data_IF_552235187594
#
_entry.id   IF_552235187594
#
_cell.length_a   1.000
_cell.length_b   1.000
_cell.length_c   1.000
_cell.angle_alpha   90.00
_cell.angle_beta   90.00
_cell.angle_gamma   90.00
#
_symmetry.space_group_name_H-M   'P 1'
#
loop_
_entity.id
_entity.type
_entity.pdbx_description
1 polymer ?
#
# COMPACT_ATOMS: atom_id res chain seq x y z
N UNK A 1 -12.50 -28.47 -15.17
CA UNK A 1 -11.33 -28.92 -14.37
C UNK A 1 -11.54 -28.28 -13.10
N UNK A 2 -12.04 -28.00 -11.94
CA UNK A 2 -12.28 -27.22 -11.06
C UNK A 2 -11.50 -27.90 -9.95
N UNK A 3 -11.23 -27.46 -8.87
CA UNK A 3 -10.82 -27.82 -7.54
C UNK A 3 -9.22 -28.16 -6.75
N UNK A 4 -7.79 -27.84 -7.37
CA UNK A 4 -7.00 -28.86 -6.82
C UNK A 4 -5.90 -27.15 -6.84
N UNK A 5 -5.82 -26.03 -6.42
CA UNK A 5 -5.64 -25.13 -6.07
C UNK A 5 -5.02 -24.66 -4.78
N UNK A 6 -6.48 -25.61 -3.86
CA UNK A 6 -6.85 -24.81 -2.55
C UNK A 6 -5.65 -26.15 -1.71
N UNK A 7 -5.61 -27.33 -1.54
CA UNK A 7 -4.85 -27.78 -0.79
C UNK A 7 -3.26 -27.77 -0.70
N UNK A 8 -2.78 -27.37 -1.77
CA UNK A 8 -1.37 -26.93 -1.53
C UNK A 8 -0.73 -25.72 -0.83
N UNK A 9 -1.94 -24.50 -0.50
CA UNK A 9 -1.84 -23.25 0.52
C UNK A 9 -2.35 -23.99 2.09
N UNK A 10 -2.82 -25.29 2.47
CA UNK A 10 -3.02 -25.30 3.91
C UNK A 10 -2.14 -26.32 4.15
N UNK A 11 -0.91 -27.22 3.61
CA UNK A 11 0.26 -27.64 3.97
C UNK A 11 0.93 -26.84 4.07
N UNK A 12 1.24 -25.86 3.46
CA UNK A 12 2.46 -24.50 3.75
C UNK A 12 1.92 -23.89 4.81
N UNK A 13 0.76 -23.81 5.05
CA UNK A 13 0.88 -23.28 6.50
C UNK A 13 0.80 -23.56 7.72
N UNK A 14 1.21 -24.88 7.96
CA UNK A 14 1.18 -25.72 8.93
C UNK A 14 2.63 -25.79 9.44
N UNK A 15 3.67 -25.83 8.78
CA UNK A 15 5.13 -25.89 8.66
C UNK A 15 5.67 -24.37 9.11
N UNK A 16 5.33 -23.39 8.61
CA UNK A 16 5.81 -22.32 8.80
C UNK A 16 5.17 -21.99 9.87
N UNK A 17 3.80 -22.04 10.53
CA UNK A 17 3.14 -21.37 11.75
C UNK A 17 4.47 -21.98 12.91
N UNK A 18 4.74 -23.10 12.95
CA UNK A 18 5.86 -24.00 13.97
C UNK A 18 7.47 -23.68 13.46
N UNK A 19 7.77 -23.26 12.58
CA UNK A 19 9.10 -22.15 12.63
C UNK A 19 9.02 -20.62 12.85
N UNK A 20 7.63 -20.30 12.62
CA UNK A 20 7.72 -18.88 13.75
C UNK A 20 7.31 -18.76 15.15
N UNK A 21 7.11 -19.86 15.91
CA UNK A 21 7.03 -20.32 16.99
C UNK A 21 8.55 -20.28 17.93
N UNK A 22 9.12 -20.95 16.98
CA UNK A 22 10.51 -21.45 17.51
C UNK A 22 11.38 -19.95 17.06
N UNK A 23 11.20 -18.94 16.37
CA UNK A 23 12.24 -17.40 16.37
C UNK A 23 12.46 -16.93 17.75
N UNK A 24 14.01 -16.67 17.73
CA UNK A 24 13.94 -16.38 18.81
C UNK A 24 13.63 -14.66 18.91
N UNK A 25 13.70 -14.06 19.69
CA UNK A 25 13.80 -12.04 19.69
C UNK A 25 14.39 -11.24 19.29
N UNK A 26 14.64 -10.72 18.79
CA UNK A 26 15.77 -9.74 19.06
C UNK A 26 15.42 -8.91 19.33
N UNK A 27 15.74 -7.95 20.24
CA UNK A 27 15.97 -6.65 21.12
C UNK A 27 15.98 -5.47 19.78
N UNK A 28 15.46 -4.29 19.94
CA UNK A 28 16.03 -3.25 19.16
C UNK A 28 16.17 -2.01 20.14
N UNK A 29 17.28 -1.28 19.78
CA UNK A 29 17.19 -0.14 20.30
C UNK A 29 16.64 0.79 20.03
N UNK A 30 16.09 1.76 21.11
CA UNK A 30 15.40 2.64 21.13
C UNK A 30 15.01 3.56 19.49
N UNK A 31 16.43 3.53 18.96
CA UNK A 31 16.75 4.74 18.04
C UNK A 31 16.08 3.97 16.59
N UNK A 32 16.61 2.46 17.15
CA UNK A 32 16.03 1.28 15.85
C UNK A 32 14.16 1.46 15.87
N UNK A 33 13.87 1.21 17.01
CA UNK A 33 12.31 0.90 17.17
C UNK A 33 11.59 2.09 16.39
N UNK A 34 12.32 3.77 16.72
CA UNK A 34 12.13 4.70 16.06
C UNK A 34 11.96 5.00 14.67
N UNK A 35 13.11 4.37 13.77
CA UNK A 35 12.80 3.66 12.18
C UNK A 35 12.20 3.13 11.73
N UNK A 36 11.93 2.05 12.27
CA UNK A 36 10.89 1.08 12.34
C UNK A 36 9.49 1.55 12.17
N UNK A 37 9.36 2.35 13.75
CA UNK A 37 7.96 3.14 13.75
C UNK A 37 7.53 4.19 12.34
N UNK A 38 8.81 4.48 11.68
CA UNK A 38 8.23 5.73 10.90
C UNK A 38 7.69 4.99 9.61
N UNK A 39 6.65 6.19 9.07
CA UNK A 39 5.82 5.28 7.95
C UNK A 39 6.67 5.53 6.60
N UNK A 40 7.00 4.71 5.55
CA UNK A 40 7.43 4.41 4.51
C UNK A 40 6.67 4.54 3.12
N UNK A 41 5.16 4.27 3.56
CA UNK A 41 3.89 4.20 2.95
C UNK A 41 3.36 5.78 2.17
N UNK A 42 3.38 6.12 0.83
CA UNK A 42 2.65 7.05 0.71
C UNK A 42 1.24 7.34 1.11
N UNK A 43 0.93 8.26 1.05
CA UNK A 43 -0.63 8.69 1.49
C UNK A 43 -1.51 8.00 0.40
N UNK A 44 -2.61 7.76 0.41
CA UNK A 44 -3.47 7.60 -0.46
C UNK A 44 -4.44 8.70 -0.65
N UNK A 45 -3.96 9.38 -2.19
CA UNK A 45 -4.91 10.36 -2.41
C UNK A 45 -5.82 10.18 -3.59
N UNK A 46 -7.17 10.85 -3.33
CA UNK A 46 -8.23 10.81 -3.89
C UNK A 46 -8.68 11.89 -5.18
N UNK A 47 -8.46 13.06 -4.56
CA UNK A 47 -8.54 14.31 -5.35
C UNK A 47 -7.11 14.51 -6.38
N UNK A 48 -7.36 14.46 -7.71
CA UNK A 48 -6.30 14.73 -8.37
C UNK A 48 -6.43 16.03 -9.11
N UNK A 49 -5.62 16.78 -9.68
CA UNK A 49 -5.76 17.77 -10.59
C UNK A 49 -6.34 17.72 -12.04
N UNK A 50 -7.28 18.72 -12.04
CA UNK A 50 -7.66 18.92 -13.08
C UNK A 50 -7.14 19.73 -14.21
N UNK A 51 -5.97 20.51 -13.37
CA UNK A 51 -5.21 21.48 -14.43
C UNK A 51 -3.92 21.60 -14.37
N UNK A 52 -3.01 20.33 -14.17
CA UNK A 52 -2.09 19.52 -14.50
C UNK A 52 -1.80 18.32 -15.34
N UNK A 53 -1.05 18.58 -15.98
CA UNK A 53 -0.96 17.45 -16.91
C UNK A 53 -0.94 16.25 -16.03
N UNK A 54 -1.97 15.26 -16.66
CA UNK A 54 -1.53 13.81 -16.45
C UNK A 54 -0.99 12.87 -17.58
N UNK A 55 -0.34 11.79 -17.26
CA UNK A 55 0.11 10.59 -18.21
C UNK A 55 -1.10 9.55 -18.15
N UNK A 56 -0.92 9.16 -19.28
CA UNK A 56 -2.11 7.67 -19.04
C UNK A 56 -1.27 6.90 -19.77
N UNK A 57 -0.83 5.21 -19.41
CA UNK A 57 -0.56 4.44 -20.33
C UNK A 57 -1.19 3.36 -20.73
N UNK A 58 -1.63 3.00 -22.01
CA UNK A 58 -2.87 2.24 -22.27
C UNK A 58 -2.12 1.05 -22.68
N UNK A 59 -2.82 -0.27 -22.19
CA UNK A 59 -2.43 -1.92 -22.44
C UNK A 59 -1.45 -1.93 -23.77
N UNK A 60 -1.58 -1.03 -24.51
CA UNK A 60 -1.10 -1.30 -26.28
C UNK A 60 -0.02 -0.62 -25.94
N UNK A 61 0.88 0.16 -24.93
CA UNK A 61 1.70 0.58 -24.82
C UNK A 61 1.62 2.42 -25.37
N UNK A 62 0.51 2.40 -25.73
CA UNK A 62 0.34 3.62 -25.90
C UNK A 62 0.13 5.02 -25.01
N UNK A 63 0.74 6.19 -25.06
CA UNK A 63 0.84 7.47 -24.01
C UNK A 63 -0.10 8.37 -23.88
N UNK A 64 -1.07 9.06 -23.56
CA UNK A 64 -2.27 9.77 -23.53
C UNK A 64 -1.43 10.77 -22.65
N UNK A 65 -1.51 11.82 -22.95
CA UNK A 65 -1.36 13.34 -22.05
C UNK A 65 -2.19 14.35 -21.91
N UNK A 66 -2.89 14.78 -20.88
CA UNK A 66 -3.63 15.65 -20.86
C UNK A 66 -4.18 15.91 -19.24
N UNK A 67 -5.12 17.19 -19.32
CA UNK A 67 -5.67 16.72 -17.88
C UNK A 67 -6.53 16.19 -17.54
N UNK A 68 -6.99 15.70 -16.14
CA UNK A 68 -7.73 14.42 -15.74
C UNK A 68 -9.26 15.69 -15.31
N UNK A 69 -10.16 15.69 -16.30
CA UNK A 69 -11.30 16.26 -15.75
C UNK A 69 -12.49 15.89 -15.30
N UNK A 70 -12.45 14.16 -15.42
CA UNK A 70 -13.67 13.47 -14.56
C UNK A 70 -12.38 11.90 -13.80
N UNK A 71 -13.12 11.46 -12.79
CA UNK A 71 -12.70 10.06 -12.74
C UNK A 71 -14.37 9.80 -12.14
N UNK A 72 -14.27 8.66 -12.27
CA UNK A 72 -15.63 7.62 -12.17
C UNK A 72 -14.87 6.79 -11.19
N UNK A 73 -15.73 6.36 -10.19
CA UNK A 73 -15.45 6.07 -9.22
C UNK A 73 -16.31 5.31 -8.44
N UNK A 74 -16.66 3.89 -8.03
CA UNK A 74 -17.59 2.84 -7.38
C UNK A 74 -16.43 2.42 -5.90
N UNK A 75 -17.13 2.98 -5.00
CA UNK A 75 -16.41 2.16 -3.41
C UNK A 75 -14.84 2.57 -3.70
N UNK A 76 -14.33 3.47 -3.83
CA UNK A 76 -13.36 4.09 -4.20
C UNK A 76 -11.85 3.13 -5.00
N UNK A 77 -12.82 2.41 -5.62
CA UNK A 77 -12.39 1.96 -6.87
C UNK A 77 -12.34 3.34 -8.36
N UNK A 78 -10.91 2.90 -9.01
CA UNK A 78 -12.11 3.71 -10.24
C UNK A 78 -11.94 2.22 -11.72
N UNK A 79 -13.05 3.35 -12.09
CA UNK A 79 -13.43 2.50 -13.29
C UNK A 79 -13.16 3.36 -14.58
N UNK A 80 -12.98 4.60 -14.73
CA UNK A 80 -12.69 5.48 -16.06
C UNK A 80 -12.15 6.63 -15.38
N UNK A 81 -11.58 7.36 -16.62
CA UNK A 81 -11.10 8.87 -15.95
C UNK A 81 -11.07 9.32 -17.83
N UNK A 82 -11.64 10.46 -17.41
CA UNK A 82 -11.87 11.67 -18.52
C UNK A 82 -10.62 12.08 -18.70
N UNK A 83 -9.99 12.48 -20.05
CA UNK A 83 -8.48 13.08 -20.09
C UNK A 83 -9.33 14.01 -21.24
N UNK A 84 -8.52 15.36 -20.88
CA UNK A 84 -8.82 16.91 -21.53
C UNK A 84 -7.71 17.14 -22.33
N UNK A 85 -7.63 17.30 -23.74
CA UNK A 85 -6.51 17.22 -24.57
C UNK A 85 -6.15 18.55 -24.67
N UNK A 86 -5.04 18.94 -25.42
CA UNK A 86 -4.82 20.51 -25.58
C UNK A 86 -5.13 21.71 -25.91
N UNK A 87 -6.49 20.98 -27.13
CA UNK A 87 -7.44 20.91 -27.89
C UNK A 87 -8.64 21.51 -27.03
N UNK A 88 -8.68 20.73 -25.85
CA UNK A 88 -9.88 20.85 -24.65
C UNK A 88 -11.01 20.09 -25.58
N UNK A 89 -10.94 18.98 -26.14
CA UNK A 89 -11.62 17.48 -26.31
C UNK A 89 -11.10 16.24 -25.16
N UNK A 90 -12.63 16.28 -24.65
CA UNK A 90 -12.67 15.13 -23.49
C UNK A 90 -12.57 13.44 -24.36
N UNK A 91 -11.76 12.77 -24.00
CA UNK A 91 -12.07 11.28 -24.09
C UNK A 91 -11.99 10.56 -23.06
N UNK A 92 -12.98 9.59 -22.58
CA UNK A 92 -13.26 8.82 -21.45
C UNK A 92 -12.00 7.28 -21.56
N UNK A 93 -11.53 6.91 -20.80
CA UNK A 93 -10.66 6.00 -20.91
C UNK A 93 -10.89 5.22 -19.69
N UNK A 94 -11.39 3.62 -20.41
CA UNK A 94 -11.89 2.36 -19.14
C UNK A 94 -10.90 1.94 -18.25
N UNK A 95 -10.97 1.50 -17.18
CA UNK A 95 -9.94 0.79 -16.73
C UNK A 95 -9.50 -0.42 -17.52
N UNK A 96 -10.49 -1.17 -18.04
CA UNK A 96 -9.49 -2.33 -18.63
C UNK A 96 -9.15 -1.82 -20.25
N UNK A 97 -8.83 -0.69 -20.44
CA UNK A 97 -7.88 -0.09 -21.47
C UNK A 97 -6.41 0.16 -20.86
N UNK A 98 -6.42 0.74 -19.63
CA UNK A 98 -5.46 1.47 -18.92
C UNK A 98 -4.22 -0.01 -18.06
N UNK A 99 -3.52 0.59 -18.41
CA UNK A 99 -2.02 -0.57 -17.80
C UNK A 99 -1.60 0.81 -16.19
N UNK A 100 -1.53 1.70 -16.79
CA UNK A 100 -0.86 2.69 -15.51
C UNK A 100 -1.41 4.20 -15.87
N UNK A 101 -1.09 4.88 -14.47
CA UNK A 101 -1.71 6.18 -14.62
C UNK A 101 -0.65 7.30 -14.10
N UNK A 102 0.11 8.50 -13.95
CA UNK A 102 0.26 9.02 -13.02
C UNK A 102 -0.27 10.77 -12.87
N UNK A 103 -0.85 11.16 -12.26
CA UNK A 103 -2.06 11.46 -11.87
C UNK A 103 -1.56 13.07 -11.02
N UNK A 104 -1.14 14.03 -11.28
CA UNK A 104 -0.83 14.81 -10.36
C UNK A 104 -1.71 15.43 -9.51
N UNK A 105 -1.07 15.29 -7.60
CA UNK A 105 -2.37 15.59 -6.57
C UNK A 105 -3.07 17.04 -6.72
N UNK A 106 -4.31 17.06 -6.35
CA UNK A 106 -4.62 18.25 -6.17
C UNK A 106 -3.91 19.43 -4.66
N UNK A 107 -4.02 20.49 -5.08
CA UNK A 107 -3.65 21.33 -3.97
C UNK A 107 -4.58 21.04 -2.78
N UNK A 108 -5.93 21.15 -2.98
CA UNK A 108 -7.15 20.89 -2.01
C UNK A 108 -6.59 19.81 -1.73
N UNK A 109 -6.48 18.44 -2.47
CA UNK A 109 -6.21 17.05 -1.59
C UNK A 109 -4.79 17.27 -1.00
N UNK A 110 -4.12 18.14 -1.46
CA UNK A 110 -2.58 18.04 -0.69
C UNK A 110 -2.92 18.74 0.48
N UNK A 111 -3.85 19.81 0.55
CA UNK A 111 -3.74 20.57 1.89
C UNK A 111 -4.58 19.97 3.04
N UNK A 112 -5.65 19.02 2.84
CA UNK A 112 -6.32 18.73 3.66
C UNK A 112 -5.89 17.05 4.12
N UNK A 113 -5.06 16.97 3.38
CA UNK A 113 -3.79 15.45 4.18
C UNK A 113 -3.06 16.06 4.99
N UNK A 114 -2.40 17.06 4.78
CA UNK A 114 -1.58 17.99 5.68
C UNK A 114 -2.53 18.14 6.97
N UNK A 115 -3.46 19.11 6.56
CA UNK A 115 -4.47 19.27 8.03
C UNK A 115 -4.76 18.15 8.43
N UNK A 116 -5.19 16.93 8.02
CA UNK A 116 -5.33 15.55 9.02
C UNK A 116 -4.27 15.01 9.51
N UNK A 117 -3.19 15.43 9.17
CA UNK A 117 -2.07 14.86 9.90
C UNK A 117 -1.80 15.93 10.80
N UNK A 118 -1.56 17.35 10.71
CA UNK A 118 -1.60 18.25 11.68
C UNK A 118 -2.63 17.61 12.95
N UNK A 119 -3.58 17.38 12.78
CA UNK A 119 -4.83 17.77 14.10
C UNK A 119 -4.29 16.41 14.44
N UNK A 120 -3.83 15.08 13.99
CA UNK A 120 -3.73 13.97 14.72
C UNK A 120 -2.81 14.09 15.86
N UNK A 121 -2.92 14.34 17.25
CA UNK A 121 -2.01 14.16 18.22
C UNK A 121 -1.13 13.51 18.67
N UNK A 122 -1.02 11.83 17.32
CA UNK A 122 0.41 11.20 17.52
C UNK A 122 1.26 11.95 16.49
N UNK A 123 1.03 12.10 15.56
CA UNK A 123 1.93 13.18 14.77
C UNK A 123 3.40 14.42 15.15
N UNK A 124 2.76 14.93 16.51
CA UNK A 124 3.71 15.71 16.79
C UNK A 124 5.14 15.31 17.46
N UNK A 125 4.90 13.99 17.16
CA UNK A 125 6.09 13.78 18.03
C UNK A 125 6.94 12.86 17.18
N UNK A 126 6.49 12.55 15.71
CA UNK A 126 7.08 11.76 14.41
C UNK A 126 7.80 13.20 14.08
N UNK A 127 9.21 13.49 13.92
CA UNK A 127 9.99 14.66 13.45
C UNK A 127 9.79 14.57 12.14
N UNK A 128 9.99 13.77 11.24
CA UNK A 128 9.57 13.59 9.93
C UNK A 128 8.58 13.97 8.57
N UNK A 129 8.49 15.42 8.15
CA UNK A 129 7.05 14.98 7.19
C UNK A 129 7.61 15.27 5.82
N UNK A 130 8.71 14.06 6.12
CA UNK A 130 9.71 13.79 5.00
C UNK A 130 8.94 13.02 3.56
N UNK A 131 8.58 13.44 2.41
CA UNK A 131 9.05 12.51 0.99
C UNK A 131 7.55 11.65 0.80
N UNK A 132 6.86 10.93 2.30
CA UNK A 132 5.68 9.85 1.88
C UNK A 132 4.65 10.20 2.46
N UNK A 133 4.49 11.46 3.02
CA UNK A 133 3.30 11.88 3.21
C UNK A 133 3.05 13.17 2.18
N UNK A 134 3.69 13.71 1.32
CA UNK A 134 3.66 14.36 0.23
C UNK A 134 4.09 14.14 -1.37
N UNK A 135 3.80 13.20 -1.95
CA UNK A 135 3.99 12.91 -3.57
C UNK A 135 3.33 14.25 -3.79
N UNK A 136 3.81 14.32 -5.53
CA UNK A 136 3.07 15.43 -6.16
C UNK A 136 2.22 14.47 -7.28
N UNK A 137 2.25 13.23 -7.45
CA UNK A 137 1.36 12.48 -8.44
C UNK A 137 1.01 11.36 -7.48
N UNK A 138 0.18 10.72 -7.55
CA UNK A 138 -0.54 9.43 -7.82
C UNK A 138 -0.01 8.62 -8.56
N UNK A 139 0.54 7.41 -8.37
CA UNK A 139 1.06 6.36 -9.43
C UNK A 139 -0.51 5.41 -8.96
N UNK A 140 -0.67 4.58 -10.25
CA UNK A 140 -1.88 4.15 -9.97
C UNK A 140 -1.52 3.11 -11.31
N UNK A 141 -1.58 1.66 -10.80
CA UNK A 141 -1.23 0.51 -11.85
C UNK A 141 -2.76 -0.23 -12.25
N UNK A 142 -2.71 -0.52 -12.99
CA UNK A 142 -3.43 -1.69 -13.34
C UNK A 142 -3.45 -3.64 -12.72
N UNK A 143 -3.87 -3.73 -11.73
CA UNK A 143 -3.44 -5.04 -10.89
C UNK A 143 -5.06 -5.91 -11.00
N UNK A 144 -4.43 -7.18 -11.65
CA UNK A 144 -5.46 -8.36 -11.70
C UNK A 144 -5.50 -9.39 -9.98
N UNK A 145 -6.35 -8.93 -9.20
CA UNK A 145 -6.63 -8.86 -8.29
C UNK A 145 -7.52 -9.82 -7.28
N UNK A 146 -8.44 -10.50 -6.25
CA UNK A 146 -9.07 -10.54 -5.83
C UNK A 146 -9.54 -10.06 -4.94
N UNK A 147 -10.97 -9.03 -4.98
CA UNK A 147 -11.32 -7.91 -3.88
C UNK A 147 -11.54 -8.72 -2.66
N UNK A 148 -10.49 -8.79 -1.76
CA UNK A 148 -10.78 -8.69 -0.01
C UNK A 148 -10.67 -10.50 -0.30
N UNK A 149 -9.73 -11.04 -1.18
CA UNK A 149 -9.46 -12.29 -1.68
C UNK A 149 -10.66 -13.18 -1.54
N UNK A 150 -12.02 -12.55 -1.93
CA UNK A 150 -13.57 -13.39 -1.68
C UNK A 150 -13.77 -13.47 -2.84
N UNK A 151 -13.47 -12.72 -4.40
CA UNK A 151 -14.42 -12.96 -5.35
C UNK A 151 -13.28 -13.56 -6.48
N UNK A 152 -13.49 -13.80 -7.64
CA UNK A 152 -12.96 -13.88 -8.66
C UNK A 152 -11.80 -12.73 -9.54
N UNK A 153 -10.99 -13.02 -9.53
CA UNK A 153 -9.68 -12.18 -9.65
C UNK A 153 -10.41 -11.16 -10.91
N UNK A 154 -10.33 -10.35 -10.43
CA UNK A 154 -10.30 -9.03 -11.75
C UNK A 154 -9.69 -7.74 -11.57
N UNK A 155 -9.24 -7.29 -12.69
CA UNK A 155 -8.47 -6.05 -13.12
C UNK A 155 -9.14 -4.69 -12.29
N UNK A 156 -8.06 -4.14 -11.65
CA UNK A 156 -8.04 -2.97 -10.65
C UNK A 156 -7.40 -1.81 -10.82
N UNK A 157 -7.49 -0.72 -11.49
CA UNK A 157 -6.66 0.31 -11.25
C UNK A 157 -6.68 0.78 -9.78
N UNK A 158 -5.30 0.45 -8.95
CA UNK A 158 -4.64 0.83 -7.97
C UNK A 158 -3.58 1.72 -7.73
N UNK A 159 -3.62 2.18 -6.63
CA UNK A 159 -2.82 3.28 -6.54
C UNK A 159 -1.60 2.71 -5.54
N UNK A 160 -0.62 2.09 -6.05
CA UNK A 160 1.10 1.77 -5.35
C UNK A 160 1.43 3.47 -4.38
N UNK A 161 1.55 2.71 -2.98
CA UNK A 161 2.18 3.73 -2.39
C UNK A 161 3.54 3.06 -1.61
N UNK A 162 4.50 2.57 -2.06
CA UNK A 162 5.83 2.30 -2.20
C UNK A 162 6.62 2.43 -3.04
N UNK A 163 6.53 3.35 -4.05
CA UNK A 163 7.37 3.42 -5.42
C UNK A 163 8.40 3.42 -5.62
N UNK A 164 9.22 4.30 -4.41
CA UNK A 164 10.33 4.57 -4.39
C UNK A 164 11.06 2.82 -4.09
N UNK A 165 10.64 1.94 -3.66
CA UNK A 165 10.88 0.95 -3.14
C UNK A 165 9.99 -0.59 -3.40
N UNK A 166 9.62 -0.59 -4.69
CA UNK A 166 8.40 -1.54 -5.10
C UNK A 166 8.98 -2.36 -5.90
N UNK A 167 10.33 -2.69 -5.87
CA UNK A 167 10.96 -3.67 -7.07
C UNK A 167 10.92 -5.21 -7.17
N UNK A 168 10.32 -5.41 -5.60
CA UNK A 168 9.92 -7.01 -5.03
C UNK A 168 9.12 -7.03 -4.74
N UNK A 169 8.48 -6.03 -4.05
CA UNK A 169 6.91 -6.22 -3.10
C UNK A 169 6.10 -5.06 -3.69
N UNK A 170 5.57 -4.72 -3.87
CA UNK A 170 4.22 -3.86 -5.01
C UNK A 170 3.24 -3.69 -3.32
N UNK A 171 3.13 -2.54 -2.95
CA UNK A 171 1.98 -2.61 -1.80
C UNK A 171 1.31 -1.24 -2.45
N UNK A 172 0.07 -1.74 -2.78
CA UNK A 172 -1.28 -1.19 -3.61
C UNK A 172 -2.50 -0.67 -1.66
N UNK A 173 -2.52 0.83 -1.80
CA UNK A 173 -3.49 1.06 -1.05
C UNK A 173 -5.30 0.37 -1.16
N UNK A 174 -5.39 -0.14 -0.18
CA UNK A 174 -6.79 -0.56 -0.06
C UNK A 174 -8.17 0.64 0.17
N UNK A 175 -8.80 1.41 -0.58
CA UNK A 175 -9.72 2.35 -0.53
C UNK A 175 -10.52 2.16 0.44
N UNK A 176 -10.64 0.61 1.23
CA UNK A 176 -11.74 0.97 2.12
C UNK A 176 -11.24 0.09 3.64
N UNK A 177 -9.94 0.27 3.47
CA UNK A 177 -8.86 -0.37 4.98
C UNK A 177 -9.85 1.16 5.57
N UNK A 178 -9.65 -0.09 7.04
CA UNK A 178 -9.92 0.63 8.23
C UNK A 178 -8.78 0.88 8.97
N UNK A 179 -8.92 2.21 9.97
CA UNK A 179 -7.96 3.06 10.19
C UNK A 179 -8.03 2.17 12.42
N UNK A 180 -6.96 1.98 12.78
CA UNK A 180 -7.46 2.05 14.20
C UNK A 180 -7.75 3.05 14.54
N UNK A 181 -9.27 2.28 15.75
CA UNK A 181 -9.82 3.47 16.28
C UNK A 181 -9.29 3.48 17.91
N UNK A 182 -8.57 4.57 18.22
CA UNK A 182 -8.28 4.93 19.31
C UNK A 182 -9.04 4.83 20.68
N UNK A 183 -8.35 4.45 21.72
CA UNK A 183 -9.04 3.81 23.04
C UNK A 183 -8.48 4.88 23.83
N UNK A 184 -9.25 6.01 24.85
CA UNK A 184 -8.46 6.69 25.51
C UNK A 184 -9.51 5.51 27.17
N UNK A 185 -8.71 5.68 27.92
CA UNK A 185 -8.97 4.87 29.08
C UNK A 185 -8.74 6.33 30.42
N UNK A 186 -9.43 6.63 30.77
CA UNK A 186 -9.61 7.57 32.28
C UNK A 186 -8.43 8.97 32.06
N UNK A 187 -9.13 9.60 30.99
CA UNK A 187 -8.47 11.11 30.90
C UNK A 187 -7.01 10.56 30.73
N UNK A 188 -6.29 9.62 30.12
CA UNK A 188 -4.99 9.35 29.50
C UNK A 188 -5.65 10.11 28.20
N UNK A 189 -4.13 10.68 27.26
CA UNK A 189 -4.37 10.77 26.24
C UNK A 189 -4.79 9.60 25.05
N UNK A 190 -5.36 9.75 24.62
CA UNK A 190 -5.83 8.54 23.30
C UNK A 190 -4.38 7.60 22.50
N UNK A 191 -4.33 6.61 23.14
CA UNK A 191 -3.45 5.74 22.77
C UNK A 191 -3.54 4.84 21.29
N UNK A 192 -3.15 4.57 20.34
CA UNK A 192 -3.00 3.35 19.72
C UNK A 192 -4.62 4.28 18.85
N UNK A 193 -4.17 4.91 17.74
CA UNK A 193 -5.14 5.42 16.43
C UNK A 193 -4.40 5.56 15.31
N UNK A 194 -5.25 5.58 14.06
CA UNK A 194 -5.13 5.99 12.74
C UNK A 194 -3.99 4.41 12.22
N UNK A 195 -3.86 3.92 12.56
CA UNK A 195 -2.93 2.89 11.76
C UNK A 195 -3.69 2.22 10.67
N UNK A 196 -3.80 1.88 9.52
CA UNK A 196 -4.17 1.58 8.35
C UNK A 196 -4.35 -0.50 8.41
N UNK A 197 -4.90 -1.07 8.29
CA UNK A 197 -5.32 -2.23 8.93
C UNK A 197 -5.19 -3.32 7.71
N UNK A 198 -5.13 -2.83 6.20
CA UNK A 198 -5.29 -3.28 4.91
C UNK A 198 -4.77 -2.90 3.79
N UNK A 199 -3.59 -4.19 3.27
CA UNK A 199 -3.22 -3.20 2.01
C UNK A 199 -3.50 -4.35 0.86
N UNK A 200 -3.19 -4.07 -0.55
CA UNK A 200 -2.80 -5.43 -1.15
C UNK A 200 -1.57 -5.29 -1.58
N UNK A 201 -1.26 -6.31 -1.38
CA UNK A 201 0.18 -6.84 -1.62
C UNK A 201 0.38 -7.78 -3.13
N UNK A 202 1.25 -6.95 -3.33
CA UNK A 202 2.06 -8.22 -4.86
C UNK A 202 3.50 -8.24 -4.69
N UNK A 203 4.00 -9.63 -4.54
CA UNK A 203 4.66 -10.19 -4.04
C UNK A 203 5.06 -11.20 -5.40
N UNK A 204 6.17 -11.25 -6.61
CA UNK A 204 6.10 -12.28 -7.81
C UNK A 204 4.71 -11.77 -8.26
N UNK A 205 4.08 -12.53 -9.45
CA UNK A 205 2.82 -12.84 -9.75
C UNK A 205 1.49 -12.75 -8.86
N UNK A 206 1.86 -12.82 -7.60
CA UNK A 206 1.02 -12.88 -6.43
C UNK A 206 -0.06 -11.06 -5.69
N UNK A 207 -1.33 -11.71 -6.08
CA UNK A 207 -1.61 -10.42 -5.36
C UNK A 207 -2.46 -11.12 -4.41
N UNK A 208 -2.18 -10.17 -2.83
CA UNK A 208 -2.90 -10.75 -2.11
C UNK A 208 -4.04 -9.49 -0.74
N UNK A 209 -4.79 -9.70 -0.44
CA UNK A 209 -5.25 -8.46 0.45
C UNK A 209 -4.57 -9.14 1.52
N UNK A 210 -3.62 -8.07 1.82
CA UNK A 210 -2.79 -8.15 3.30
C UNK A 210 -3.84 -8.07 4.41
N UNK A 211 -4.19 -8.37 5.64
CA UNK A 211 -4.81 -7.66 6.70
C UNK A 211 -4.00 -7.34 7.76
N UNK A 212 -4.25 -6.72 9.06
CA UNK A 212 -3.65 -6.72 10.29
C UNK A 212 -3.81 -7.94 10.94
N UNK A 213 -4.79 -8.54 10.88
CA UNK A 213 -5.12 -10.00 11.88
C UNK A 213 -4.30 -11.01 11.20
N UNK A 214 -4.16 -10.97 9.75
CA UNK A 214 -3.19 -11.87 8.59
C UNK A 214 -1.89 -11.94 8.71
N UNK A 215 -1.53 -10.91 9.37
CA UNK A 215 0.11 -10.44 9.00
C UNK A 215 1.05 -11.51 8.98
N UNK A 216 0.51 -11.94 10.52
CA UNK A 216 1.64 -13.48 11.33
C UNK A 216 1.30 -14.62 10.39
N UNK A 217 0.25 -14.77 9.79
CA UNK A 217 -0.17 -16.34 9.02
C UNK A 217 0.90 -16.04 7.07
N UNK A 218 1.09 -14.73 7.45
CA UNK A 218 1.56 -14.33 5.80
C UNK A 218 3.13 -13.38 5.60
N UNK A 219 3.59 -13.43 6.94
CA UNK A 219 4.89 -13.03 7.36
C UNK A 219 6.00 -13.96 6.47
N UNK A 220 5.98 -15.36 6.71
CA UNK A 220 6.61 -16.43 5.60
C UNK A 220 6.65 -16.04 4.49
N UNK A 221 5.69 -15.73 3.51
CA UNK A 221 5.14 -15.72 2.39
C UNK A 221 5.94 -14.16 2.12
N UNK A 222 5.83 -13.15 2.48
CA UNK A 222 6.72 -11.71 2.41
C UNK A 222 7.68 -11.78 2.70
N UNK A 223 9.03 -12.58 3.41
CA UNK A 223 10.14 -12.31 3.83
C UNK A 223 10.85 -13.57 4.42
N UNK A 224 10.68 -14.55 4.70
CA UNK A 224 11.05 -15.96 4.67
C UNK A 224 11.73 -16.91 3.61
N UNK A 225 11.73 -16.02 2.33
CA UNK A 225 12.86 -16.36 1.41
C UNK A 225 14.29 -15.45 1.45
N UNK A 226 14.45 -14.97 2.32
CA UNK A 226 15.52 -14.32 3.10
C UNK A 226 16.17 -14.84 4.10
N UNK A 227 16.85 -15.16 4.55
CA UNK A 227 17.45 -15.88 6.02
C UNK A 227 18.05 -14.18 6.87
N UNK A 228 18.90 -13.70 6.01
CA UNK A 228 19.48 -12.59 6.51
C UNK A 228 18.61 -11.90 7.16
N UNK A 229 17.39 -11.41 6.55
CA UNK A 229 16.24 -10.72 6.93
C UNK A 229 15.72 -11.19 8.34
N UNK A 230 15.41 -12.65 8.24
CA UNK A 230 14.32 -13.07 9.16
C UNK A 230 14.86 -13.78 10.27
N UNK A 231 16.74 -13.48 10.52
CA UNK A 231 17.37 -13.37 11.29
C UNK A 231 17.40 -12.16 12.10
N UNK A 232 17.51 -10.61 11.35
CA UNK A 232 17.40 -9.58 11.60
C UNK A 232 16.18 -9.19 12.23
N UNK A 233 15.17 -9.66 12.01
CA UNK A 233 13.49 -8.79 11.70
C UNK A 233 12.43 -10.26 12.17
N UNK A 234 12.56 -10.85 13.04
CA UNK A 234 11.81 -12.17 13.57
C UNK A 234 10.62 -11.17 13.42
N UNK A 235 9.48 -12.23 13.50
CA UNK A 235 7.98 -12.36 13.46
C UNK A 235 8.01 -11.85 15.46
N UNK A 236 8.52 -12.25 15.97
CA UNK A 236 8.11 -12.20 17.60
C UNK A 236 8.43 -11.21 18.06
N UNK A 237 9.39 -10.01 16.74
CA UNK A 237 10.05 -8.94 17.74
C UNK A 237 9.57 -7.52 16.67
N UNK A 238 8.33 -7.63 16.16
CA UNK A 238 8.37 -6.57 15.15
C UNK A 238 6.46 -6.53 15.11
N UNK A 239 6.34 -5.31 14.60
CA UNK A 239 4.37 -5.12 14.84
C UNK A 239 4.30 -4.68 13.22
N UNK A 240 2.72 -4.71 13.33
CA UNK A 240 2.47 -4.36 12.00
C UNK A 240 2.71 -3.48 11.98
N UNK A 241 2.88 -2.16 12.73
CA UNK A 241 3.36 -0.55 12.76
C UNK A 241 4.50 -0.68 11.93
N UNK A 242 5.61 -1.33 11.69
CA UNK A 242 6.51 -1.74 10.79
C UNK A 242 6.52 -2.25 9.47
N UNK A 243 5.30 -2.21 8.53
CA UNK A 243 5.35 -2.97 7.74
C UNK A 243 5.88 -2.32 6.96
N UNK A 244 5.78 -0.79 6.57
CA UNK A 244 6.52 -0.13 5.32
C UNK A 244 8.46 -0.19 5.90
N UNK A 245 8.64 -0.13 6.73
CA UNK A 245 9.84 -0.05 7.07
C UNK A 245 10.21 -1.55 6.83
N UNK A 246 9.62 -2.72 7.30
CA UNK A 246 9.98 -3.92 6.95
C UNK A 246 9.95 -4.71 5.36
N UNK A 247 9.22 -3.89 4.39
CA UNK A 247 9.08 -4.34 3.23
C UNK A 247 10.16 -3.32 2.20
N UNK A 248 10.84 -2.17 3.04
CA UNK A 248 12.29 -1.48 2.68
C UNK A 248 13.47 -1.56 2.76
N UNK A 249 13.17 -2.50 3.88
CA UNK A 249 14.43 -3.24 4.14
C UNK A 249 14.64 -4.70 3.84
N UNK A 250 13.51 -5.17 3.65
CA UNK A 250 13.57 -6.64 2.77
C UNK A 250 14.11 -6.46 1.22
N UNK A 251 13.82 -5.17 0.54
CA UNK A 251 14.00 -4.94 -0.51
C UNK A 251 15.62 -4.06 -0.42
N UNK A 252 15.59 -3.97 0.41
CA UNK A 252 16.90 -3.26 0.35
C UNK A 252 18.24 -4.08 0.34
N UNK A 253 17.92 -5.64 1.05
CA UNK A 253 18.67 -6.83 1.51
C UNK A 253 18.67 -7.43 0.55
N UNK A 254 17.47 -7.68 -0.37
CA UNK A 254 17.63 -8.72 -1.60
C UNK A 254 18.04 -7.93 -2.63
N UNK A 255 18.85 -7.18 -2.55
CA UNK A 255 19.30 -6.04 -3.83
C UNK A 255 21.14 -6.63 -3.89
N UNK A 256 21.31 -7.19 -2.42
CA UNK A 256 23.33 -7.58 -2.27
C UNK A 256 22.98 -8.93 -3.29
#
# INVERSE_FOLDING_TARGET
MKKIIMYSFLAAITLSTAQMQAQEKVKYTKEQLKMMDDDLFDEMFIGVSSKKTSTIVLKNGSKIQGSASGINRKKGQIYSIDIKDGSGKKTEYKADDIAEMYLPISGMAKASKMNSYFSNTKNWGRKNLTKTTNPDEVYVRNVKASLKNKKDEQEFLMQLINPEFSHIIEVYADPAAKESTSVSFGGSPAIGGGVTKSYYIKKNDQVMWLTKSDFKEQYNFLFGDNEEFMEKYPYNSIKWEHLSFLIAEYTNLSQK
#
